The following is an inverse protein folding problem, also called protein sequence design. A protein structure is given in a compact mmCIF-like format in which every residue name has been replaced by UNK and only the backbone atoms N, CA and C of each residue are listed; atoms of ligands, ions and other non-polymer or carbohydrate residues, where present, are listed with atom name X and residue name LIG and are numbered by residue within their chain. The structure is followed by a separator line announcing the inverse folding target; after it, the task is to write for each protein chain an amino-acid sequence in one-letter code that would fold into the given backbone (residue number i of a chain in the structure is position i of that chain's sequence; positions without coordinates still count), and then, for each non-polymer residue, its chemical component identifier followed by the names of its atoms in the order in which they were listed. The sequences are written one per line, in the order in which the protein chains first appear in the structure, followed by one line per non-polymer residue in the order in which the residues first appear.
data_IF_548689394555
#
_entry.id   IF_548689394555
#
_cell.length_a   1.000
_cell.length_b   1.000
_cell.length_c   1.000
_cell.angle_alpha   90.00
_cell.angle_beta   90.00
_cell.angle_gamma   90.00
#
_symmetry.space_group_name_H-M   'P 1'
#
loop_
_entity.id
_entity.type
_entity.pdbx_description
1 polymer ?
#
# COMPACT_ATOMS: atom_id res chain seq x y z
N UNK A 1 -18.44 4.05 23.64
CA UNK A 1 -17.60 4.24 23.67
C UNK A 1 -17.18 3.93 22.45
N UNK A 2 -16.44 4.53 21.20
CA UNK A 2 -15.88 4.33 20.88
C UNK A 2 -14.23 4.78 20.28
N UNK A 3 -13.83 3.50 20.92
CA UNK A 3 -12.15 3.88 20.66
C UNK A 3 -11.72 3.90 19.19
N UNK A 4 -11.68 5.24 18.89
CA UNK A 4 -10.42 5.68 17.79
C UNK A 4 -9.41 5.76 18.29
N UNK A 5 -9.33 4.54 17.92
CA UNK A 5 -7.52 3.77 18.00
C UNK A 5 -6.67 4.68 17.30
N UNK A 6 -6.04 5.88 17.68
CA UNK A 6 -5.04 7.05 17.03
C UNK A 6 -3.90 5.89 16.23
N UNK A 7 -4.46 5.75 15.12
CA UNK A 7 -3.29 5.21 14.00
C UNK A 7 -1.95 5.70 13.86
N UNK A 8 -0.98 4.80 14.99
CA UNK A 8 0.14 5.16 15.07
C UNK A 8 0.49 5.63 13.71
N UNK A 9 1.74 6.46 13.28
CA UNK A 9 2.27 6.74 12.18
C UNK A 9 3.17 5.70 11.91
N UNK A 10 3.04 5.27 10.21
CA UNK A 10 3.37 3.89 9.67
C UNK A 10 4.36 3.76 9.05
N UNK A 11 5.64 3.11 9.48
CA UNK A 11 6.68 3.23 8.44
C UNK A 11 6.32 1.78 7.48
N UNK A 12 6.80 2.33 6.38
CA UNK A 12 6.57 1.06 4.97
C UNK A 12 8.26 1.11 5.07
N UNK A 13 8.29 0.27 4.22
CA UNK A 13 9.46 -0.16 4.13
C UNK A 13 9.22 -0.39 2.26
N UNK A 14 9.54 0.32 1.29
CA UNK A 14 9.72 -0.04 0.19
C UNK A 14 10.81 -0.07 -0.95
N UNK A 15 10.73 -1.09 -1.84
CA UNK A 15 12.30 -1.11 -2.30
C UNK A 15 12.64 -0.16 -3.58
N UNK A 16 11.72 0.59 -4.06
CA UNK A 16 11.98 1.86 -4.99
C UNK A 16 12.36 3.45 -3.88
N UNK A 17 11.85 3.67 -2.75
CA UNK A 17 11.90 4.57 -2.06
C UNK A 17 12.54 4.90 -1.15
N UNK A 18 13.05 3.29 -0.18
CA UNK A 18 13.44 3.07 1.18
C UNK A 18 11.61 3.14 2.39
N UNK A 19 12.53 4.14 3.42
CA UNK A 19 10.96 3.87 4.32
C UNK A 19 10.24 5.01 4.04
N UNK A 20 8.95 4.72 3.89
CA UNK A 20 7.81 5.70 3.49
C UNK A 20 7.10 6.24 4.70
N UNK A 21 7.61 7.03 5.27
CA UNK A 21 6.39 7.54 6.49
C UNK A 21 4.96 7.96 6.08
N UNK A 22 3.97 7.59 6.74
CA UNK A 22 2.92 8.09 6.83
C UNK A 22 2.93 9.06 7.60
N UNK A 23 2.53 10.43 6.95
CA UNK A 23 2.60 11.74 7.76
C UNK A 23 0.96 12.02 8.80
N UNK A 24 -0.24 11.58 7.98
CA UNK A 24 -1.46 11.81 8.54
C UNK A 24 -2.17 10.80 8.85
N UNK A 25 -2.91 10.83 10.24
CA UNK A 25 -3.79 9.29 10.28
C UNK A 25 -4.74 9.35 9.96
N UNK A 26 -5.22 10.35 8.66
CA UNK A 26 -6.09 10.07 7.72
C UNK A 26 -5.94 9.37 6.83
N UNK A 27 -4.72 9.09 6.37
CA UNK A 27 -3.93 8.60 5.08
C UNK A 27 -3.82 6.83 5.80
N UNK A 28 -3.94 6.90 6.95
CA UNK A 28 -3.72 5.30 7.81
C UNK A 28 -4.54 4.78 7.30
N UNK A 29 -5.28 5.68 7.97
CA UNK A 29 -7.09 5.17 7.91
C UNK A 29 -7.77 4.30 6.62
N UNK A 30 -7.17 5.58 5.61
CA UNK A 30 -7.92 4.79 4.23
C UNK A 30 -6.87 3.80 3.23
N UNK A 31 -5.44 4.29 4.01
CA UNK A 31 -4.90 2.54 3.83
C UNK A 31 -5.50 1.68 4.37
N UNK A 32 -5.24 1.37 5.67
CA UNK A 32 -6.23 0.45 6.52
C UNK A 32 -7.57 -0.14 5.97
N UNK A 33 -8.33 0.75 4.78
CA UNK A 33 -9.86 0.53 4.09
C UNK A 33 -9.57 -0.61 3.85
N UNK A 34 -10.91 -1.04 3.80
CA UNK A 34 -11.46 -2.89 2.75
C UNK A 34 -11.06 -2.25 1.71
N UNK A 35 -11.41 -1.35 1.04
CA UNK A 35 -11.24 -0.86 -0.87
C UNK A 35 -10.17 -0.39 -1.02
N UNK A 36 -8.90 -0.26 -0.18
CA UNK A 36 -7.56 0.40 -0.54
C UNK A 36 -6.61 -1.21 0.10
N UNK A 37 -7.14 -1.85 0.59
CA UNK A 37 -6.81 -3.20 1.42
C UNK A 37 -6.75 -4.30 0.09
N UNK A 38 -7.62 -4.05 -1.23
CA UNK A 38 -8.23 -4.91 -2.07
C UNK A 38 -6.72 -4.86 -2.94
N UNK A 39 -6.79 -3.64 -3.20
CA UNK A 39 -5.34 -3.25 -3.99
C UNK A 39 -4.37 -4.09 -4.10
N UNK A 40 -3.92 -5.05 -2.72
CA UNK A 40 -2.84 -6.20 -2.81
C UNK A 40 -3.30 -7.09 -3.65
N UNK A 41 -4.20 -7.81 -4.55
CA UNK A 41 -4.83 -8.60 -5.14
C UNK A 41 -5.15 -8.16 -6.61
N UNK A 42 -4.46 -6.99 -6.92
CA UNK A 42 -4.66 -6.60 -8.20
C UNK A 42 -3.23 -6.37 -8.76
N UNK A 43 -2.88 -7.30 -9.74
CA UNK A 43 -1.31 -6.68 -9.92
C UNK A 43 -1.26 -5.55 -10.95
N UNK A 44 -0.44 -4.96 -11.05
CA UNK A 44 0.06 -3.81 -11.41
C UNK A 44 -0.02 -3.94 -13.32
N UNK A 45 0.72 -5.06 -13.70
CA UNK A 45 1.00 -5.28 -14.77
C UNK A 45 0.00 -6.74 -15.51
N UNK A 46 -1.47 -6.91 -14.93
CA UNK A 46 -1.71 -7.60 -15.48
C UNK A 46 -1.42 -9.38 -15.54
N UNK A 47 -1.17 -10.01 -16.16
CA UNK A 47 -0.39 -11.13 -16.61
C UNK A 47 1.01 -11.34 -16.99
N UNK A 48 1.19 -9.89 -17.02
CA UNK A 48 3.15 -10.03 -17.63
C UNK A 48 4.12 -10.97 -16.51
N UNK A 49 3.58 -11.26 -15.84
CA UNK A 49 3.82 -11.97 -14.68
C UNK A 49 4.40 -13.48 -14.76
N UNK A 50 3.56 -13.78 -15.72
CA UNK A 50 3.65 -14.97 -16.57
C UNK A 50 4.84 -15.31 -17.37
N UNK A 51 5.59 -14.10 -17.99
CA UNK A 51 6.56 -13.36 -18.68
C UNK A 51 7.80 -13.42 -18.13
N UNK A 52 7.32 -11.94 -17.10
CA UNK A 52 8.55 -11.81 -16.43
C UNK A 52 8.55 -12.35 -15.09
N UNK A 53 8.86 -13.11 -14.32
CA UNK A 53 8.85 -13.51 -13.27
C UNK A 53 9.35 -12.15 -11.82
N UNK A 54 9.81 -11.12 -12.39
CA UNK A 54 9.90 -10.03 -11.28
C UNK A 54 8.62 -9.20 -11.25
N UNK A 55 7.58 -9.44 -12.32
CA UNK A 55 6.63 -8.41 -12.36
C UNK A 55 5.38 -8.63 -11.38
N UNK A 56 5.44 -9.43 -9.94
CA UNK A 56 4.83 -9.49 -8.86
C UNK A 56 4.40 -9.08 -7.98
N UNK A 57 5.07 -6.99 -8.45
CA UNK A 57 4.15 -5.99 -7.97
C UNK A 57 2.62 -5.72 -8.30
N UNK A 58 2.10 -5.06 -6.86
CA UNK A 58 0.78 -5.01 -7.05
C UNK A 58 0.16 -3.75 -7.18
N UNK A 59 -0.96 -3.48 -7.57
CA UNK A 59 -1.72 -1.91 -7.65
C UNK A 59 -1.27 -0.89 -5.85
N UNK A 60 -1.49 -2.10 -4.82
CA UNK A 60 -1.33 -1.79 -3.41
C UNK A 60 -0.06 -0.65 -3.31
N UNK A 61 1.28 -1.56 -4.21
CA UNK A 61 2.44 -0.66 -3.77
C UNK A 61 2.97 0.82 -4.36
N UNK A 62 2.18 0.23 -5.74
CA UNK A 62 2.21 1.71 -6.72
C UNK A 62 1.61 2.62 -6.16
N UNK A 63 0.49 2.64 -5.50
CA UNK A 63 -0.89 3.78 -5.01
C UNK A 63 0.09 4.42 -3.55
N UNK A 64 0.95 3.40 -3.11
CA UNK A 64 1.56 3.98 -1.70
C UNK A 64 3.07 4.77 -2.42
N UNK A 65 3.50 4.47 -3.33
CA UNK A 65 4.62 5.00 -3.70
C UNK A 65 4.44 6.59 -4.33
N UNK A 66 3.29 6.75 -4.51
CA UNK A 66 2.37 7.68 -5.52
C UNK A 66 2.05 8.43 -4.89
N UNK A 67 1.89 8.78 -3.97
CA UNK A 67 1.57 9.28 -2.45
C UNK A 67 2.82 10.16 -2.42
#
# INVERSE_FOLDING_TARGET
MNDKKTNKLKILNDPIYGFITLPNTLICDLIDHPYFQRLRRISQMGLSHLVYPGAHHTRFHHAIGSM
#
